data_IF_721970874834
#
_entry.id   IF_721970874834
#
_cell.length_a   1.000
_cell.length_b   1.000
_cell.length_c   1.000
_cell.angle_alpha   90.00
_cell.angle_beta   90.00
_cell.angle_gamma   90.00
#
_symmetry.space_group_name_H-M   'P 1'
#
loop_
_entity.id
_entity.type
_entity.pdbx_description
1 polymer ?
#
# COMPACT_ATOMS: atom_id res chain seq x y z
N UNK A 1 14.36 -13.00 6.36
CA UNK A 1 13.62 -12.89 5.19
C UNK A 1 14.29 -11.96 4.50
N UNK A 2 14.19 -11.95 3.23
CA UNK A 2 15.12 -11.24 2.07
C UNK A 2 14.87 -9.28 2.58
N UNK A 3 13.33 -9.48 2.05
CA UNK A 3 12.65 -8.06 2.51
C UNK A 3 12.97 -7.34 3.57
N UNK A 4 13.18 -8.10 4.57
CA UNK A 4 13.91 -7.62 5.77
C UNK A 4 14.82 -6.79 5.68
N UNK A 5 16.28 -8.02 5.45
CA UNK A 5 17.64 -7.24 5.42
C UNK A 5 17.60 -6.51 3.93
N UNK A 6 16.91 -6.13 3.39
CA UNK A 6 16.66 -5.11 2.18
C UNK A 6 16.13 -3.89 3.01
N UNK A 7 15.43 -3.94 3.86
CA UNK A 7 15.20 -2.64 4.99
C UNK A 7 16.43 -2.54 5.50
N UNK A 8 16.73 -3.25 6.40
CA UNK A 8 17.83 -2.47 7.50
C UNK A 8 19.25 -2.36 6.01
N UNK A 9 19.80 -3.11 5.01
CA UNK A 9 20.43 -2.39 4.05
C UNK A 9 20.01 -0.40 3.38
N UNK A 10 18.78 -0.67 3.04
CA UNK A 10 18.40 0.93 2.92
C UNK A 10 18.51 1.76 3.62
N UNK A 11 18.38 1.25 5.39
CA UNK A 11 18.36 2.25 6.71
C UNK A 11 20.04 2.55 7.03
N UNK A 12 20.67 1.40 6.52
CA UNK A 12 22.20 1.91 6.69
C UNK A 12 22.78 2.84 5.71
N UNK A 13 22.29 3.09 4.73
CA UNK A 13 23.05 3.75 3.50
C UNK A 13 22.33 5.02 3.51
N UNK A 14 21.26 5.42 4.92
CA UNK A 14 20.67 6.36 4.61
C UNK A 14 19.17 6.81 3.97
N UNK A 15 18.93 5.82 3.68
CA UNK A 15 17.60 5.56 2.82
C UNK A 15 16.15 6.60 3.85
N UNK A 16 16.10 7.44 3.22
CA UNK A 16 14.50 7.97 4.20
C UNK A 16 13.22 6.75 3.54
N UNK A 17 12.73 6.17 4.74
CA UNK A 17 11.24 5.21 4.52
C UNK A 17 10.43 6.22 3.91
N UNK A 18 9.59 6.25 3.01
CA UNK A 18 8.39 6.98 2.99
C UNK A 18 7.41 6.66 3.03
N UNK A 19 5.96 7.03 3.23
CA UNK A 19 5.19 7.14 4.01
C UNK A 19 4.06 7.07 2.63
N UNK A 20 3.83 5.21 2.33
CA UNK A 20 3.25 4.88 1.18
C UNK A 20 1.48 5.31 1.34
N UNK A 21 1.20 5.13 1.97
CA UNK A 21 -0.95 5.12 2.36
C UNK A 21 -0.98 6.14 1.34
N UNK A 22 -2.52 5.92 1.02
CA UNK A 22 -3.28 6.84 0.50
C UNK A 22 -3.54 8.06 1.40
N UNK A 23 -4.44 9.52 0.85
CA UNK A 23 -4.80 10.34 1.44
C UNK A 23 -5.20 10.55 3.30
N UNK A 24 -6.35 9.21 2.96
CA UNK A 24 -6.88 8.59 4.09
C UNK A 24 -6.30 7.64 5.17
N UNK A 25 -5.05 7.36 4.64
CA UNK A 25 -4.04 6.44 5.66
C UNK A 25 -4.48 4.86 5.78
N UNK A 26 -4.63 4.81 4.15
CA UNK A 26 -4.82 3.29 3.69
C UNK A 26 -3.81 2.71 3.15
N UNK A 27 -3.63 1.57 3.29
CA UNK A 27 -2.58 0.52 2.87
C UNK A 27 -2.18 0.70 1.20
N UNK A 28 -1.49 0.86 0.21
CA UNK A 28 -1.34 0.17 -1.22
C UNK A 28 -0.67 -0.81 -1.39
N UNK A 29 0.56 -1.12 -0.84
CA UNK A 29 1.48 -2.17 -0.76
C UNK A 29 0.90 -3.41 0.22
N UNK A 30 0.07 -4.88 -0.23
CA UNK A 30 -0.44 -5.17 0.56
C UNK A 30 0.29 -6.64 0.72
N UNK A 31 1.20 -6.90 2.03
CA UNK A 31 1.69 -8.32 1.71
C UNK A 31 1.07 -9.58 1.86
N UNK A 32 0.01 -9.83 1.58
CA UNK A 32 -0.96 -11.20 1.82
C UNK A 32 -2.02 -10.79 0.36
N UNK A 33 -2.67 -11.48 -0.11
CA UNK A 33 -3.55 -11.48 -0.93
C UNK A 33 -4.87 -11.18 -0.64
N UNK A 34 -5.94 -10.78 -1.58
CA UNK A 34 -7.41 -9.93 -1.17
C UNK A 34 -8.14 -11.23 -0.40
N UNK A 35 -7.77 -11.88 -0.81
CA UNK A 35 -8.74 -13.33 0.06
C UNK A 35 -8.24 -13.02 2.08
N UNK A 36 -7.29 -12.86 2.16
CA UNK A 36 -6.97 -13.03 3.88
C UNK A 36 -7.11 -11.84 4.17
N UNK A 37 -7.12 -10.13 3.44
CA UNK A 37 -7.14 -8.98 3.73
C UNK A 37 -8.41 -8.73 3.11
N UNK A 38 -9.69 -9.11 3.04
CA UNK A 38 -11.08 -8.56 2.69
C UNK A 38 -11.99 -9.09 3.48
N UNK A 39 -13.40 -8.64 3.88
CA UNK A 39 -13.32 -7.49 3.71
C UNK A 39 -12.27 -6.49 5.32
N UNK A 40 -11.77 -7.19 6.04
CA UNK A 40 -11.16 -6.20 7.27
C UNK A 40 -9.55 -7.10 7.34
N UNK A 41 -8.60 -6.36 7.38
CA UNK A 41 -7.44 -7.05 8.18
C UNK A 41 -7.35 -7.39 8.99
N UNK A 42 -6.79 -8.65 9.63
CA UNK A 42 -7.11 -9.90 10.67
C UNK A 42 -6.31 -9.12 11.91
N UNK A 43 -6.91 -9.23 13.06
CA UNK A 43 -6.06 -8.55 14.08
C UNK A 43 -5.09 -10.18 15.27
N UNK A 44 -4.63 -9.21 15.58
CA UNK A 44 -3.57 -10.45 16.11
C UNK A 44 -2.52 -11.03 15.55
N UNK A 45 -2.57 -11.20 14.18
CA UNK A 45 -1.21 -11.80 13.69
C UNK A 45 0.02 -11.20 13.49
N UNK A 46 0.49 -12.22 12.80
CA UNK A 46 2.18 -11.32 13.31
C UNK A 46 2.36 -10.12 12.08
N UNK A 47 1.32 -9.52 11.09
CA UNK A 47 1.86 -8.69 10.35
C UNK A 47 1.51 -7.43 11.21
N UNK A 48 0.92 -7.28 12.02
CA UNK A 48 0.70 -5.96 13.02
C UNK A 48 1.74 -5.59 13.53
N UNK A 49 2.79 -6.45 13.92
CA UNK A 49 4.40 -6.47 13.96
C UNK A 49 5.05 -5.99 13.17
N UNK A 50 4.92 -5.84 12.24
CA UNK A 50 5.19 -5.18 11.11
C UNK A 50 5.16 -3.63 10.05
N UNK A 51 3.86 -3.33 10.51
CA UNK A 51 3.17 -2.16 10.25
C UNK A 51 4.16 -0.84 11.10
N UNK A 52 4.61 0.56 10.46
CA UNK A 52 4.84 1.10 11.22
C UNK A 52 3.99 2.14 11.44
N UNK A 53 2.83 2.04 10.87
CA UNK A 53 1.71 2.62 11.34
C UNK A 53 0.59 2.01 11.57
N UNK A 54 -0.64 2.09 12.55
CA UNK A 54 -1.45 1.31 13.14
C UNK A 54 -2.59 1.25 12.08
N UNK A 55 -2.46 -0.09 11.55
CA UNK A 55 -3.75 -0.17 10.42
C UNK A 55 -5.22 0.24 10.64
N UNK A 56 -5.88 0.80 9.73
CA UNK A 56 -7.21 1.06 9.65
C UNK A 56 -7.61 -0.63 9.55
N UNK A 57 -8.63 -1.31 10.48
CA UNK A 57 -8.83 -2.67 10.14
C UNK A 57 -10.03 -2.60 9.17
N UNK A 58 -11.09 -1.76 9.56
CA UNK A 58 -12.16 -1.43 9.40
C UNK A 58 -12.47 -1.09 7.92
N UNK A 59 -11.24 -1.01 7.13
CA UNK A 59 -11.70 -0.32 5.94
C UNK A 59 -10.68 -0.59 5.06
N UNK A 60 -10.25 -2.01 4.65
CA UNK A 60 -8.99 -2.35 4.53
C UNK A 60 -7.79 -2.18 3.22
N UNK A 61 -8.34 -1.31 2.64
CA UNK A 61 -7.90 -1.47 1.47
C UNK A 61 -8.21 -0.10 0.76
N UNK A 62 -7.59 0.33 -0.03
CA UNK A 62 -7.38 2.05 -0.62
C UNK A 62 -8.04 1.59 -1.68
N UNK A 63 -8.48 2.77 -2.25
CA UNK A 63 -8.98 2.13 -4.06
C UNK A 63 -7.99 2.83 -4.73
N UNK A 64 -6.76 3.38 -4.06
CA UNK A 64 -5.66 3.37 -5.12
C UNK A 64 -4.87 2.10 -4.76
N UNK A 65 -5.11 1.19 -4.46
CA UNK A 65 -3.98 0.44 -4.12
C UNK A 65 -3.38 -0.35 -5.45
N UNK A 66 -1.97 -0.86 -4.94
CA UNK A 66 -1.00 -0.75 -6.05
C UNK A 66 -0.40 -2.25 -6.11
N UNK A 67 -0.45 -3.21 -4.98
CA UNK A 67 0.29 -4.41 -5.54
C UNK A 67 -0.17 -5.63 -4.03
N UNK A 68 -0.63 -6.73 -4.29
CA UNK A 68 -1.10 -8.23 -3.11
C UNK A 68 0.48 -9.23 -3.50
N UNK A 69 0.80 -9.86 -2.18
CA UNK A 69 1.96 -10.61 -2.13
C UNK A 69 1.20 -12.30 -2.22
N UNK A 70 1.41 -12.90 -2.15
CA UNK A 70 0.49 -14.51 -2.14
C UNK A 70 -0.59 -14.50 -3.48
N UNK A 71 -0.25 -13.44 -4.65
CA UNK A 71 -1.36 -14.18 -5.59
C UNK A 71 -0.63 -15.50 -6.55
N UNK A 72 -1.67 -15.72 -7.04
CA UNK A 72 -1.71 -16.95 -7.79
C UNK A 72 -1.89 -16.81 -9.67
N UNK A 73 -1.38 -17.29 -10.60
CA UNK A 73 -1.81 -17.37 -11.61
C UNK A 73 -3.07 -16.92 -12.15
N UNK A 74 -3.69 -17.78 -11.41
CA UNK A 74 -5.09 -17.28 -11.58
C UNK A 74 -5.98 -16.34 -10.78
N UNK A 75 -5.40 -15.93 -10.01
CA UNK A 75 -5.92 -14.31 -9.47
C UNK A 75 -5.24 -13.45 -10.48
N UNK A 76 -4.04 -13.60 -11.09
CA UNK A 76 -4.67 -12.52 -12.32
C UNK A 76 -5.13 -12.21 -13.51
N UNK A 77 -5.91 -13.37 -13.39
CA UNK A 77 -7.19 -13.67 -14.95
C UNK A 77 -8.12 -13.07 -14.46
N UNK A 78 -8.50 -13.39 -12.89
CA UNK A 78 -9.84 -12.91 -12.63
C UNK A 78 -9.46 -11.19 -12.07
N UNK A 79 -8.26 -11.05 -11.84
CA UNK A 79 -7.86 -9.43 -11.61
C UNK A 79 -8.00 -8.91 -13.13
N UNK A 80 -7.44 -8.99 -14.19
CA UNK A 80 -8.10 -8.78 -15.42
C UNK A 80 -9.24 -8.53 -15.93
N UNK A 81 -9.71 -9.30 -15.43
CA UNK A 81 -11.44 -9.55 -15.91
C UNK A 81 -11.82 -8.07 -14.99
N UNK A 82 -11.64 -8.17 -13.76
CA UNK A 82 -12.14 -7.24 -13.22
C UNK A 82 -11.95 -5.73 -13.05
N UNK A 83 -10.65 -5.50 -13.63
CA UNK A 83 -9.79 -4.18 -13.40
C UNK A 83 -10.42 -3.90 -15.50
N UNK A 84 -10.54 -4.54 -16.22
CA UNK A 84 -9.89 -4.09 -17.72
C UNK A 84 -11.35 -4.22 -18.40
N UNK A 85 -12.09 -5.65 -18.09
CA UNK A 85 -13.21 -6.54 -18.79
C UNK A 85 -14.64 -6.24 -18.18
N UNK A 86 -14.85 -6.05 -17.00
CA UNK A 86 -16.15 -5.97 -16.27
C UNK A 86 -16.60 -4.53 -16.33
N UNK A 87 -17.76 -4.40 -17.07
CA UNK A 87 -18.48 -3.20 -17.11
C UNK A 87 -19.79 -3.40 -16.30
N UNK A 88 -20.01 -2.80 -15.47
CA UNK A 88 -21.06 -2.26 -14.66
C UNK A 88 -22.22 -1.63 -15.33
N UNK A 89 -23.32 -1.90 -16.29
CA UNK A 89 -24.17 -0.96 -16.64
C UNK A 89 -24.32 0.13 -15.76
N UNK A 90 -24.41 1.66 -16.53
CA UNK A 90 -24.87 2.65 -15.90
C UNK A 90 -24.10 3.17 -15.05
N UNK A 91 -22.65 2.41 -14.70
CA UNK A 91 -21.11 3.09 -14.45
C UNK A 91 -20.22 3.60 -15.46
N UNK A 92 -19.74 4.60 -15.15
CA UNK A 92 -18.62 5.20 -15.97
C UNK A 92 -17.20 4.65 -15.91
N UNK A 93 -16.45 4.04 -16.81
CA UNK A 93 -15.14 3.85 -16.47
C UNK A 93 -14.34 4.77 -15.88
N UNK A 94 -14.00 5.09 -14.83
CA UNK A 94 -13.45 6.80 -14.57
C UNK A 94 -11.58 5.83 -14.05
N UNK A 95 -11.13 6.16 -15.37
CA UNK A 95 -9.57 6.22 -15.05
C UNK A 95 -8.97 7.22 -14.02
N UNK A 96 -9.04 7.11 -13.21
CA UNK A 96 -8.53 8.50 -12.01
C UNK A 96 -6.80 8.32 -13.20
N UNK A 97 -6.80 9.85 -13.15
CA UNK A 97 -5.09 10.31 -13.82
C UNK A 97 -4.80 10.66 -12.19
N UNK A 98 -3.14 9.87 -12.40
CA UNK A 98 -1.87 10.02 -11.38
C UNK A 98 -2.33 11.13 -11.07
N UNK A 99 -1.82 11.85 -9.72
CA UNK A 99 -1.36 13.40 -9.61
C UNK A 99 -0.45 13.43 -10.07
N UNK A 100 0.04 15.11 -10.60
CA UNK A 100 1.13 15.36 -11.34
C UNK A 100 2.72 14.79 -10.27
N UNK A 101 3.46 14.82 -10.90
CA UNK A 101 5.07 14.61 -10.28
C UNK A 101 5.12 15.46 -9.26
N UNK A 102 5.60 15.04 -7.93
CA UNK A 102 6.21 16.28 -6.97
C UNK A 102 7.79 16.89 -7.28
N UNK A 103 7.57 18.37 -7.83
CA UNK A 103 8.89 18.97 -7.86
C UNK A 103 9.98 18.36 -6.66
N UNK A 104 11.18 19.14 -7.29
CA UNK A 104 12.20 18.47 -6.64
C UNK A 104 12.19 19.19 -5.06
N UNK A 105 11.92 20.32 -5.26
CA UNK A 105 11.26 21.33 -3.72
C UNK A 105 10.24 20.45 -3.43
N UNK A 106 9.31 20.24 -3.75
CA UNK A 106 8.09 19.46 -3.06
C UNK A 106 8.49 17.66 -2.27
N UNK A 107 9.41 17.24 -2.88
CA UNK A 107 10.34 16.04 -2.61
C UNK A 107 11.10 15.78 -1.99
N UNK A 108 12.07 16.93 -1.42
CA UNK A 108 12.88 17.51 -0.75
C UNK A 108 12.33 17.45 1.07
N UNK A 109 10.64 18.51 0.82
CA UNK A 109 10.23 18.74 2.00
C UNK A 109 9.33 17.12 2.44
N UNK A 110 8.88 16.82 1.41
CA UNK A 110 8.33 15.14 1.94
C UNK A 110 9.74 14.45 2.89
N UNK A 111 10.44 14.32 1.63
CA UNK A 111 11.97 13.41 2.52
C UNK A 111 11.72 13.94 4.26
N UNK A 112 11.73 15.21 4.70
CA UNK A 112 11.87 15.96 5.64
C UNK A 112 10.91 15.05 6.49
N UNK A 113 10.04 15.68 6.06
CA UNK A 113 8.78 15.20 6.82
C UNK A 113 8.63 13.37 7.27
N UNK A 114 8.78 12.62 6.14
CA UNK A 114 9.27 11.13 6.53
C UNK A 114 10.19 10.98 6.98
N UNK A 115 11.69 11.46 7.22
CA UNK A 115 12.63 11.20 7.87
C UNK A 115 12.55 11.47 9.79
N UNK A 116 11.56 12.24 9.86
CA UNK A 116 10.98 13.12 11.52
C UNK A 116 9.68 11.70 11.78
N UNK A 117 9.02 11.37 10.78
CA UNK A 117 8.28 10.47 11.08
C UNK A 117 8.64 9.59 12.38
N UNK A 118 7.48 9.18 13.44
CA UNK A 118 7.07 8.37 14.36
C UNK A 118 6.29 7.22 14.50
N UNK A 119 5.96 6.50 14.70
CA UNK A 119 5.50 5.18 14.57
C UNK A 119 4.59 5.22 15.17
N UNK A 120 2.75 5.31 15.00
CA UNK A 120 1.86 5.46 15.95
C UNK A 120 1.37 3.72 16.49
N UNK A 121 2.25 2.82 15.64
CA UNK A 121 2.20 1.77 16.19
C UNK A 121 2.76 0.99 17.08
N UNK A 122 2.64 1.53 17.91
CA UNK A 122 3.03 1.08 19.99
C UNK A 122 2.53 -0.25 20.43
#
# INVERSE_FOLDING_TARGET
AEDRQIGHCLLNVGVVAGDSRDELGRERFLPLSPRHLMPNIQYGTWLEKYYFFKPNTNDCCSDSLISFHYTKMHDYDMYEFFLYHLQVADLPKTLSSLPPRLSDEQMKEKLKIWDEQISDNE
#
